data_IF_163777501815
#
_entry.id   IF_163777501815
#
_cell.length_a   1.000
_cell.length_b   1.000
_cell.length_c   1.000
_cell.angle_alpha   90.00
_cell.angle_beta   90.00
_cell.angle_gamma   90.00
#
_symmetry.space_group_name_H-M   'P 1'
#
loop_
_entity.id
_entity.type
_entity.pdbx_description
1 polymer ?
#
# COMPACT_ATOMS: atom_id res chain seq x y z
N UNK A 1 33.05 3.07 5.73
CA UNK A 1 32.17 2.34 5.69
C UNK A 1 30.74 2.82 4.48
N UNK A 2 30.34 2.09 3.76
CA UNK A 2 29.09 2.36 2.49
C UNK A 2 27.91 2.54 3.08
N UNK A 3 27.54 3.65 3.39
CA UNK A 3 26.47 4.13 3.74
C UNK A 3 25.37 4.53 2.55
N UNK A 4 25.73 3.71 1.52
CA UNK A 4 25.12 4.13 -0.07
C UNK A 4 23.63 3.43 -0.17
N UNK A 5 22.48 4.12 -0.27
CA UNK A 5 21.27 3.56 -0.20
C UNK A 5 21.10 3.30 -1.63
N UNK A 6 20.76 1.89 -1.28
CA UNK A 6 19.86 1.16 -2.80
C UNK A 6 18.85 1.45 -3.15
N UNK A 7 18.36 1.80 -4.04
CA UNK A 7 17.01 2.20 -4.71
C UNK A 7 17.02 1.62 -6.18
N UNK A 8 15.53 1.02 -6.72
CA UNK A 8 14.95 0.82 -7.83
C UNK A 8 14.17 1.20 -8.56
N UNK A 9 14.12 1.45 -9.75
CA UNK A 9 12.59 2.34 -10.16
C UNK A 9 12.26 1.45 -10.94
N UNK A 10 10.82 1.72 -10.82
CA UNK A 10 9.70 0.52 -11.53
C UNK A 10 8.58 1.52 -12.10
N UNK A 11 8.14 1.02 -13.44
CA UNK A 11 6.98 1.54 -13.95
C UNK A 11 5.72 0.86 -14.04
N UNK A 12 4.87 1.85 -14.13
CA UNK A 12 3.20 0.86 -14.45
C UNK A 12 3.04 -0.52 -15.49
N UNK A 13 3.95 -0.85 -15.82
CA UNK A 13 4.55 -2.48 -16.62
C UNK A 13 5.41 -3.44 -15.51
N UNK A 14 5.95 -2.74 -14.38
CA UNK A 14 7.06 -3.32 -13.59
C UNK A 14 6.81 -3.80 -12.78
N UNK A 15 5.90 -2.49 -11.96
CA UNK A 15 5.67 -2.12 -10.61
C UNK A 15 5.02 -3.63 -10.05
N UNK A 16 3.88 -3.93 -10.39
CA UNK A 16 2.79 -4.76 -9.62
C UNK A 16 3.77 -6.53 -9.60
N UNK A 17 4.80 -6.79 -10.58
CA UNK A 17 5.19 -8.25 -10.33
C UNK A 17 6.42 -8.14 -9.29
N UNK A 18 6.73 -7.00 -9.27
CA UNK A 18 7.81 -6.56 -7.78
C UNK A 18 7.22 -6.61 -6.44
N UNK A 19 6.24 -5.34 -6.28
CA UNK A 19 5.72 -5.09 -5.00
C UNK A 19 4.83 -6.47 -4.72
N UNK A 20 4.42 -7.34 -5.38
CA UNK A 20 3.30 -8.64 -5.21
C UNK A 20 4.15 -9.33 -4.54
N UNK A 21 5.72 -9.70 -5.43
CA UNK A 21 6.70 -10.12 -4.44
C UNK A 21 7.41 -9.91 -2.93
N UNK A 22 7.24 -8.41 -2.77
CA UNK A 22 8.02 -8.42 -1.36
C UNK A 22 6.62 -8.52 -0.60
N UNK A 23 5.10 -8.19 -0.83
CA UNK A 23 4.45 -8.47 -0.10
C UNK A 23 3.76 -9.68 -0.06
N UNK A 24 4.36 -11.05 -0.72
CA UNK A 24 4.32 -12.34 -0.34
C UNK A 24 4.98 -12.59 0.54
N UNK A 25 6.39 -11.70 0.86
CA UNK A 25 7.05 -12.02 1.74
C UNK A 25 7.06 -11.52 3.03
N UNK A 26 6.26 -10.46 2.95
CA UNK A 26 6.28 -9.59 4.45
C UNK A 26 5.90 -10.67 5.50
N UNK A 27 6.14 -10.63 6.93
CA UNK A 27 6.48 -11.09 7.98
C UNK A 27 5.78 -10.16 9.45
N UNK A 28 5.92 -8.96 9.60
CA UNK A 28 5.42 -8.41 10.33
C UNK A 28 4.27 -7.64 9.92
N UNK A 29 4.63 -6.55 8.93
CA UNK A 29 3.85 -5.25 9.21
C UNK A 29 4.00 -4.70 7.55
N UNK A 30 2.43 -4.19 7.20
CA UNK A 30 2.34 -4.40 5.97
C UNK A 30 1.57 -2.85 5.82
N UNK A 31 1.51 -1.52 5.82
CA UNK A 31 0.99 -0.17 5.72
C UNK A 31 1.00 0.67 4.06
N UNK A 32 -0.12 0.39 3.35
CA UNK A 32 -0.71 0.91 2.47
C UNK A 32 -1.30 2.01 2.16
N UNK A 33 -0.47 2.93 2.06
CA UNK A 33 -1.62 4.06 1.31
C UNK A 33 -1.94 4.49 -0.25
N UNK A 34 -2.71 4.24 -0.52
CA UNK A 34 -3.28 4.59 -1.56
C UNK A 34 -5.09 4.97 -1.78
N UNK A 35 -5.23 6.62 -2.41
CA UNK A 35 -6.11 6.88 -1.80
C UNK A 35 -7.53 6.78 -2.95
N UNK A 36 -7.32 5.61 -3.93
CA UNK A 36 -7.96 4.72 -5.26
C UNK A 36 -7.92 3.91 -4.47
N UNK A 37 -8.74 3.33 -4.82
CA UNK A 37 -9.36 1.58 -4.38
C UNK A 37 -10.15 0.71 -5.55
N UNK A 38 -9.60 -0.07 -6.48
CA UNK A 38 -10.97 -0.95 -7.38
C UNK A 38 -11.02 -1.96 -6.96
N UNK A 39 -11.94 -2.60 -7.43
CA UNK A 39 -12.63 -3.97 -7.35
C UNK A 39 -11.61 -4.59 -8.10
N UNK A 40 -11.06 -4.62 -9.25
CA UNK A 40 -10.51 -5.59 -9.98
C UNK A 40 -8.70 -5.84 -9.39
N UNK A 41 -8.10 -4.53 -8.88
CA UNK A 41 -6.70 -4.77 -7.90
C UNK A 41 -7.34 -5.04 -6.76
N UNK A 42 -8.16 -5.10 -6.27
CA UNK A 42 -8.44 -5.74 -4.70
C UNK A 42 -8.51 -7.48 -4.87
N UNK A 43 -9.26 -7.62 -6.40
CA UNK A 43 -9.53 -9.15 -6.74
C UNK A 43 -8.01 -10.08 -6.89
N UNK A 44 -6.84 -9.58 -7.38
CA UNK A 44 -5.74 -10.01 -7.19
C UNK A 44 -5.31 -9.86 -6.41
N UNK A 45 -5.42 -8.88 -5.48
CA UNK A 45 -4.59 -9.41 -3.99
C UNK A 45 -5.44 -9.37 -2.78
N UNK A 46 -6.27 -9.66 -2.81
CA UNK A 46 -7.09 -10.19 -1.50
C UNK A 46 -6.34 -11.41 -1.64
N UNK A 47 -6.09 -12.75 -2.13
CA UNK A 47 -5.73 -13.65 -1.74
C UNK A 47 -4.22 -13.59 -0.95
N UNK A 48 -3.77 -12.73 -1.65
CA UNK A 48 -2.03 -12.64 -0.92
C UNK A 48 -2.30 -11.80 0.74
N UNK A 49 -3.42 -10.94 0.51
CA UNK A 49 -3.28 -10.14 2.03
C UNK A 49 -3.97 -11.17 3.18
N UNK A 50 -5.01 -11.88 2.06
CA UNK A 50 -5.89 -13.02 3.46
C UNK A 50 -4.67 -14.20 3.88
N UNK A 51 -3.61 -14.14 3.33
CA UNK A 51 -2.59 -15.24 3.60
C UNK A 51 -1.27 -14.92 4.71
N UNK A 52 -1.54 -13.29 3.97
CA UNK A 52 -0.53 -12.62 5.49
C UNK A 52 -1.39 -12.29 6.71
N UNK A 53 -2.54 -12.38 6.33
CA UNK A 53 -3.12 -12.30 7.98
C UNK A 53 -3.51 -13.94 8.52
N UNK A 54 -3.33 -14.47 7.76
CA UNK A 54 -3.63 -15.99 8.42
C UNK A 54 -1.96 -15.95 9.49
N UNK A 55 -0.69 -15.81 8.99
CA UNK A 55 0.25 -15.51 9.42
C UNK A 55 1.07 -14.79 10.27
N UNK A 56 -0.18 -14.17 10.86
CA UNK A 56 -0.47 -12.29 11.98
C UNK A 56 0.66 -11.32 11.59
N UNK A 57 0.47 -11.05 9.91
CA UNK A 57 1.35 -9.85 9.51
C UNK A 57 0.40 -8.77 10.10
N UNK A 58 0.76 -7.77 10.49
CA UNK A 58 -0.88 -6.88 10.68
C UNK A 58 -0.67 -5.58 9.42
N UNK A 59 -1.43 -5.51 9.20
CA UNK A 59 -1.92 -4.60 7.99
C UNK A 59 -2.74 -3.48 8.37
N UNK A 60 -2.32 -2.51 7.98
CA UNK A 60 -2.87 -1.03 7.71
C UNK A 60 -3.00 -0.38 6.32
N UNK A 61 -3.99 -0.20 5.67
CA UNK A 61 -4.78 0.96 4.69
C UNK A 61 -4.98 2.10 5.17
N UNK A 62 -4.43 2.96 4.15
CA UNK A 62 -4.58 4.37 4.52
C UNK A 62 -5.13 4.77 3.80
N UNK A 63 -6.66 5.36 3.48
CA UNK A 63 -7.26 6.01 1.91
C UNK A 63 -8.00 7.39 2.09
N UNK A 64 -8.89 7.82 1.71
CA UNK A 64 -9.46 8.81 1.58
C UNK A 64 -11.10 8.48 1.77
N UNK A 65 -11.80 9.33 2.40
CA UNK A 65 -13.16 8.85 3.33
C UNK A 65 -14.33 8.39 2.19
N UNK A 66 -15.29 8.00 2.09
CA UNK A 66 -15.97 7.12 1.44
C UNK A 66 -16.62 8.35 0.42
N UNK A 67 -17.20 9.51 1.04
CA UNK A 67 -17.40 10.94 0.81
C UNK A 67 -16.35 11.57 -0.34
N UNK A 68 -15.37 11.37 -0.40
CA UNK A 68 -14.15 12.15 -1.38
C UNK A 68 -14.17 11.32 -2.91
N UNK A 69 -14.64 9.89 -2.51
CA UNK A 69 -14.56 9.12 -3.73
C UNK A 69 -15.77 9.39 -5.16
N UNK A 70 -15.53 9.76 -6.31
CA UNK A 70 -16.53 10.17 -7.10
C UNK A 70 -17.78 8.53 -7.12
N UNK A 71 -19.04 9.24 -7.31
CA UNK A 71 -20.23 8.49 -7.00
C UNK A 71 -20.09 6.88 -7.88
N UNK A 72 -19.41 7.13 -9.23
CA UNK A 72 -19.39 5.52 -10.06
C UNK A 72 -18.25 4.81 -9.21
N UNK A 73 -17.23 4.80 -8.36
CA UNK A 73 -16.37 4.42 -7.45
C UNK A 73 -17.02 3.84 -6.33
N UNK A 74 -17.70 4.75 -5.60
CA UNK A 74 -17.57 4.74 -4.65
C UNK A 74 -18.38 2.72 -3.95
N UNK A 75 -19.38 2.31 -4.63
CA UNK A 75 -19.62 1.04 -4.31
C UNK A 75 -18.38 -0.05 -4.32
N UNK A 76 -16.99 0.30 -5.32
CA UNK A 76 -16.42 -0.72 -5.42
C UNK A 76 -15.15 -0.24 -3.99
N UNK A 77 -15.01 0.83 -3.86
CA UNK A 77 -14.17 1.40 -2.54
C UNK A 77 -15.02 0.86 -1.16
N UNK A 78 -16.17 0.56 -0.86
CA UNK A 78 -17.28 0.25 -0.10
C UNK A 78 -16.95 -1.43 0.31
N UNK A 79 -17.08 -1.84 -0.89
CA UNK A 79 -16.98 -2.90 -0.90
C UNK A 79 -15.28 -3.71 -1.33
N UNK A 80 -14.48 -2.79 -1.41
CA UNK A 80 -12.99 -3.56 -1.19
C UNK A 80 -13.06 -3.59 0.26
N UNK A 81 -13.10 -2.09 1.02
CA UNK A 81 -13.11 -2.13 2.55
C UNK A 81 -13.47 -2.53 3.14
N UNK A 82 -14.91 -3.49 3.11
CA UNK A 82 -15.56 -4.33 4.25
C UNK A 82 -14.85 -5.41 3.70
N UNK A 83 -14.16 -6.18 2.91
CA UNK A 83 -13.41 -7.49 2.41
C UNK A 83 -12.28 -7.22 3.35
N UNK A 84 -11.36 -5.75 3.32
CA UNK A 84 -10.26 -5.96 4.24
C UNK A 84 -10.20 -6.30 5.48
N UNK A 85 -11.74 -5.31 5.98
CA UNK A 85 -11.89 -5.20 7.68
C UNK A 85 -12.37 -6.89 7.85
N UNK A 86 -12.23 -7.54 7.50
CA UNK A 86 -13.17 -8.79 7.81
C UNK A 86 -12.05 -9.70 7.43
N UNK A 87 -10.80 -9.37 7.00
CA UNK A 87 -9.81 -10.27 6.99
C UNK A 87 -9.06 -9.60 8.34
N UNK A 88 -9.50 -8.58 9.05
CA UNK A 88 -9.22 -7.93 10.57
C UNK A 88 -7.53 -6.89 9.98
N UNK A 89 -7.79 -6.52 8.43
CA UNK A 89 -6.94 -4.94 8.04
C UNK A 89 -7.63 -3.74 9.03
N UNK A 90 -6.63 -3.13 9.44
CA UNK A 90 -7.11 -1.68 9.52
C UNK A 90 -7.11 -0.88 8.82
N UNK A 91 -8.27 -0.23 8.46
CA UNK A 91 -8.56 1.05 7.71
C UNK A 91 -8.49 2.25 8.47
N UNK A 92 -7.32 3.10 7.96
CA UNK A 92 -7.35 4.57 8.36
C UNK A 92 -8.12 5.53 6.93
N UNK A 93 -8.89 6.29 7.49
CA UNK A 93 -9.44 7.39 6.60
C UNK A 93 -8.72 8.73 7.04
N UNK A 94 -7.87 9.16 6.07
CA UNK A 94 -7.84 10.73 6.17
C UNK A 94 -8.30 11.80 5.17
N UNK A 95 -8.52 12.80 5.45
CA UNK A 95 -9.33 13.50 4.18
C UNK A 95 -8.31 14.06 3.44
N UNK A 96 -8.68 14.24 2.24
CA UNK A 96 -7.66 15.21 1.20
C UNK A 96 -6.33 13.97 1.02
N UNK A 97 -6.60 12.59 1.21
CA UNK A 97 -5.86 11.80 1.17
C UNK A 97 -4.92 11.76 -0.37
N UNK A 98 -3.63 11.87 -0.43
CA UNK A 98 -3.30 11.59 -2.27
C UNK A 98 -2.24 10.97 -2.38
N UNK A 99 -1.31 10.84 -0.96
CA UNK A 99 -0.09 10.11 -1.18
C UNK A 99 0.11 8.41 -1.61
N UNK A 100 0.84 8.19 -2.16
CA UNK A 100 0.82 7.02 -2.85
C UNK A 100 2.05 5.67 -2.17
N UNK A 101 2.12 5.16 -1.02
CA UNK A 101 3.60 4.49 -0.86
C UNK A 101 3.31 3.19 -0.19
N UNK A 102 3.82 2.11 0.10
CA UNK A 102 3.91 0.91 1.57
C UNK A 102 4.76 0.56 1.68
N UNK A 103 4.68 0.35 3.19
CA UNK A 103 5.97 -0.31 3.68
C UNK A 103 5.56 -1.66 4.14
N UNK A 104 6.59 -2.22 3.79
CA UNK A 104 6.19 -3.93 4.11
C UNK A 104 7.58 -4.29 4.44
N UNK A 105 7.56 -4.56 6.26
CA UNK A 105 8.33 -4.76 7.23
C UNK A 105 9.45 -3.48 6.91
N UNK A 106 11.16 -3.95 6.03
CA UNK A 106 11.90 -2.51 6.09
C UNK A 106 11.99 -1.99 4.71
N UNK A 107 11.28 -2.58 4.41
CA UNK A 107 11.14 -2.10 2.32
C UNK A 107 10.30 -0.67 2.45
N UNK A 108 10.61 0.42 1.74
CA UNK A 108 9.29 1.38 1.41
C UNK A 108 9.67 1.47 -0.26
N UNK A 109 7.93 1.41 -1.03
CA UNK A 109 7.96 1.53 -1.88
C UNK A 109 7.02 3.20 -2.25
N UNK A 110 7.17 4.08 -2.77
CA UNK A 110 6.65 5.27 -2.95
C UNK A 110 6.85 6.08 -4.70
N UNK A 111 6.21 6.70 -4.86
CA UNK A 111 6.06 7.15 -6.13
C UNK A 111 4.59 7.74 -6.48
N UNK A 112 4.05 7.29 -7.71
CA UNK A 112 3.07 8.18 -8.30
C UNK A 112 1.63 7.05 -8.32
N UNK A 113 1.86 6.14 -8.50
CA UNK A 113 0.94 4.60 -8.93
C UNK A 113 0.40 4.57 -8.04
N UNK A 114 -0.95 4.84 -7.66
CA UNK A 114 -2.15 4.13 -6.90
C UNK A 114 -2.06 3.07 -6.64
N UNK A 115 -1.40 2.24 -5.94
CA UNK A 115 -0.98 1.43 -5.43
C UNK A 115 -3.05 0.31 -5.44
N UNK A 116 -3.56 0.56 -4.74
CA UNK A 116 -5.19 -0.37 -5.08
C UNK A 116 -5.85 -0.12 -5.73
N UNK A 117 -5.40 0.39 -7.03
CA UNK A 117 -6.51 1.06 -8.24
C UNK A 117 -5.64 0.73 -9.64
N UNK A 118 -6.20 0.00 -10.47
CA UNK A 118 -6.08 -0.22 -11.81
C UNK A 118 -6.03 0.93 -12.90
N UNK A 119 -5.02 0.95 -12.98
CA UNK A 119 -4.83 2.66 -14.59
C UNK A 119 -3.67 2.15 -15.62
N UNK A 120 -4.17 2.91 -16.56
CA UNK A 120 -2.81 2.75 -17.69
C UNK A 120 -2.14 4.05 -17.68
N UNK A 121 -2.16 4.65 -16.65
CA UNK A 121 -1.27 6.09 -16.50
C UNK A 121 -0.19 5.57 -16.89
N UNK A 122 1.09 6.32 -16.83
CA UNK A 122 2.44 6.80 -17.01
C UNK A 122 3.18 6.95 -15.57
N UNK A 123 3.47 5.94 -14.33
CA UNK A 123 4.34 6.11 -13.32
C UNK A 123 4.96 5.80 -13.09
N UNK A 124 5.51 6.50 -11.64
CA UNK A 124 6.60 5.90 -11.49
C UNK A 124 6.72 5.46 -9.97
N UNK A 125 7.26 4.11 -9.49
CA UNK A 125 7.69 4.25 -8.26
C UNK A 125 8.79 3.80 -7.87
N UNK A 126 9.72 4.03 -6.74
CA UNK A 126 10.86 3.49 -6.44
C UNK A 126 10.16 3.03 -5.11
N UNK A 127 11.63 1.56 -4.97
CA UNK A 127 11.49 0.60 -4.36
C UNK A 127 12.93 0.94 -3.53
N UNK A 128 13.38 1.25 -1.97
CA UNK A 128 14.02 1.15 -1.07
C UNK A 128 14.29 0.10 -0.08
N UNK A 129 14.81 -0.43 -0.17
CA UNK A 129 14.60 -1.19 1.01
C UNK A 129 16.02 -0.40 2.01
N UNK A 130 15.56 -0.02 3.67
CA UNK A 130 16.27 0.21 4.32
C UNK A 130 15.03 0.85 5.43
N UNK A 131 15.89 0.37 6.99
CA UNK A 131 14.83 0.71 7.78
C UNK A 131 15.09 2.40 8.44
N UNK A 132 16.17 2.87 7.92
CA UNK A 132 15.98 4.32 8.19
C UNK A 132 14.93 5.07 7.26
N UNK A 133 14.55 4.61 6.01
CA UNK A 133 13.59 5.11 5.03
C UNK A 133 12.68 4.86 5.43
N UNK A 134 12.05 3.51 6.14
CA UNK A 134 11.06 3.40 6.70
C UNK A 134 10.55 4.10 7.63
N UNK A 135 11.74 4.74 8.68
CA UNK A 135 12.01 5.07 9.70
C UNK A 135 11.32 6.87 9.95
N UNK A 136 12.18 7.21 8.25
CA UNK A 136 11.84 8.70 7.97
C UNK A 136 10.30 8.86 7.03
N UNK A 137 10.11 7.77 6.40
CA UNK A 137 8.68 7.88 6.03
C UNK A 137 7.38 7.97 6.77
N UNK A 138 7.48 6.83 7.96
CA UNK A 138 6.74 6.73 8.73
C UNK A 138 6.53 8.03 9.81
N UNK A 139 7.18 8.78 10.17
CA UNK A 139 7.31 9.78 10.63
C UNK A 139 6.75 11.04 10.13
N UNK A 140 7.54 11.11 9.09
CA UNK A 140 6.21 12.21 7.91
C UNK A 140 5.04 11.93 7.93
N UNK A 141 4.68 10.73 7.65
CA UNK A 141 3.30 10.14 7.40
C UNK A 141 2.51 10.20 8.92
N UNK A 142 2.98 10.56 9.96
CA UNK A 142 2.35 9.87 11.48
C UNK A 142 1.83 8.43 11.65
N UNK A 143 2.48 7.71 10.88
CA UNK A 143 2.41 6.09 10.99
C UNK A 143 3.47 5.20 11.67
N UNK A 144 4.42 6.04 12.22
CA UNK A 144 5.63 5.21 13.14
C UNK A 144 4.78 4.69 14.20
N UNK A 145 3.50 5.12 14.71
CA UNK A 145 3.03 4.63 15.88
C UNK A 145 2.90 3.04 15.52
N UNK A 146 2.77 2.29 14.48
CA UNK A 146 2.46 1.26 14.25
C UNK A 146 3.24 0.12 14.26
N UNK A 147 4.96 0.64 14.32
CA UNK A 147 6.44 0.30 14.19
C UNK A 147 6.85 -0.27 15.14
#
# INVERSE_FOLDING_TARGET
>A
MNNTLVSHLYDQNTFYDAFLKDLRQAKSLVIIESPFITKKRMQVISSILRKLRARNVHIIVNTKPFDEHESVFKEQVIWAIGVMQDMGIDILFTSGHHRKLAVIDDILWEGSLNILSQNDSCEIMRRIKSKNAVKEMTRYTGMNKWL
#
